data_IF_319387001216
#
_entry.id   IF_319387001216
#
_cell.length_a   1.000
_cell.length_b   1.000
_cell.length_c   1.000
_cell.angle_alpha   90.00
_cell.angle_beta   90.00
_cell.angle_gamma   90.00
#
_symmetry.space_group_name_H-M   'P 1'
#
loop_
_entity.id
_entity.type
_entity.pdbx_description
1 polymer ?
#
# COMPACT_ATOMS: atom_id res chain seq x y z
N UNK A 1 8.23 -11.23 -21.63
CA UNK A 1 6.97 -10.75 -21.66
C UNK A 1 6.05 -10.42 -23.15
N UNK A 2 5.29 -10.96 -23.43
CA UNK A 2 4.95 -10.48 -25.26
C UNK A 2 4.56 -8.62 -24.82
N UNK A 3 5.01 -7.86 -26.09
CA UNK A 3 4.97 -6.23 -26.06
C UNK A 3 3.14 -6.17 -26.20
N UNK A 4 2.78 -5.57 -24.66
CA UNK A 4 1.43 -5.21 -24.46
C UNK A 4 1.14 -3.67 -25.78
N UNK A 5 0.25 -3.93 -26.38
CA UNK A 5 -0.54 -3.06 -27.66
C UNK A 5 -0.96 -2.13 -26.82
N UNK A 6 -1.14 -0.86 -26.55
CA UNK A 6 -2.41 0.05 -25.77
C UNK A 6 -3.11 -0.06 -26.28
N UNK A 7 -4.50 -0.33 -25.61
CA UNK A 7 -5.59 -0.44 -25.80
C UNK A 7 -6.37 0.30 -24.95
N UNK A 8 -7.19 1.72 -25.71
CA UNK A 8 -7.70 2.80 -25.38
C UNK A 8 -9.20 2.30 -24.15
N UNK A 9 -9.75 1.47 -25.51
CA UNK A 9 -11.29 1.29 -24.94
C UNK A 9 -11.29 0.16 -24.03
N UNK A 10 -10.26 -0.61 -23.65
CA UNK A 10 -9.86 -1.26 -22.91
C UNK A 10 -9.52 -0.97 -21.06
N UNK A 11 -9.08 0.33 -21.78
CA UNK A 11 -8.29 0.98 -20.09
C UNK A 11 -9.16 1.90 -19.68
N UNK A 12 -10.00 2.53 -20.94
CA UNK A 12 -11.02 3.42 -20.20
C UNK A 12 -12.38 2.33 -19.59
N UNK A 13 -12.55 1.01 -19.60
CA UNK A 13 -13.63 0.52 -19.07
C UNK A 13 -12.89 -0.26 -17.76
N UNK A 14 -11.69 -0.50 -17.85
CA UNK A 14 -11.26 -0.35 -16.79
C UNK A 14 -11.27 0.45 -15.18
N UNK A 15 -10.46 1.81 -16.10
CA UNK A 15 -11.10 2.52 -14.78
C UNK A 15 -12.06 2.70 -14.91
N UNK A 16 -13.53 2.99 -15.36
CA UNK A 16 -14.97 2.96 -15.04
C UNK A 16 -15.43 1.61 -14.35
N UNK A 17 -14.87 0.59 -14.36
CA UNK A 17 -15.71 -0.53 -13.65
C UNK A 17 -14.68 -0.10 -12.14
N UNK A 18 -12.97 0.04 -12.47
CA UNK A 18 -12.42 -0.30 -11.08
C UNK A 18 -12.55 1.02 -10.16
N UNK A 19 -12.93 1.84 -10.95
CA UNK A 19 -13.15 3.46 -10.49
C UNK A 19 -14.41 3.24 -9.75
N UNK A 20 -15.97 2.67 -10.46
CA UNK A 20 -17.29 3.19 -10.02
C UNK A 20 -17.26 2.11 -8.93
N UNK A 21 -17.00 0.57 -9.00
CA UNK A 21 -16.97 -0.23 -8.30
C UNK A 21 -16.95 0.33 -6.85
N UNK A 22 -15.49 0.04 -6.60
CA UNK A 22 -14.62 0.59 -5.48
C UNK A 22 -15.29 2.05 -4.59
N UNK A 23 -15.82 3.32 -5.19
CA UNK A 23 -16.26 4.39 -4.44
C UNK A 23 -17.45 4.05 -4.29
N UNK A 24 -18.32 3.20 -4.97
CA UNK A 24 -19.78 2.88 -4.06
C UNK A 24 -19.00 1.63 -3.36
N UNK A 25 -18.21 1.17 -2.89
CA UNK A 25 -17.89 0.28 -1.81
C UNK A 25 -17.21 0.92 -0.76
N UNK A 26 -16.21 1.88 -0.90
CA UNK A 26 -15.78 2.78 -0.47
C UNK A 26 -16.80 3.90 0.58
N UNK A 27 -17.73 3.93 -0.16
CA UNK A 27 -18.87 4.98 0.11
C UNK A 27 -20.00 3.82 1.24
N UNK A 28 -19.69 2.43 0.96
CA UNK A 28 -20.38 1.90 1.87
C UNK A 28 -20.02 2.21 3.62
N UNK A 29 -18.33 1.57 3.19
CA UNK A 29 -16.98 1.66 4.33
C UNK A 29 -17.76 2.60 4.87
N UNK A 30 -17.92 4.11 4.24
CA UNK A 30 -17.71 5.82 5.35
C UNK A 30 -19.34 5.36 6.02
N UNK A 31 -20.43 4.60 5.64
CA UNK A 31 -21.17 4.51 6.35
C UNK A 31 -21.66 3.49 7.05
N UNK A 32 -20.57 2.60 7.27
CA UNK A 32 -20.66 1.11 8.14
C UNK A 32 -19.83 2.35 9.49
N UNK A 33 -18.65 3.05 8.64
CA UNK A 33 -18.00 3.72 10.30
C UNK A 33 -18.98 4.54 10.83
N UNK A 34 -20.24 5.08 10.85
CA UNK A 34 -20.43 5.85 11.64
C UNK A 34 -21.72 5.25 12.07
N UNK A 35 -21.85 3.46 12.06
CA UNK A 35 -22.89 2.26 12.43
C UNK A 35 -22.28 2.09 13.53
N UNK A 36 -22.93 0.94 13.70
CA UNK A 36 -22.20 -0.28 14.72
C UNK A 36 -21.87 -1.23 13.94
N UNK A 37 -21.85 -1.01 12.79
CA UNK A 37 -21.23 -2.13 12.06
C UNK A 37 -19.79 -1.83 12.20
N UNK A 38 -19.26 -0.98 12.32
CA UNK A 38 -17.75 -0.03 11.72
C UNK A 38 -16.64 -1.93 11.98
N UNK A 39 -17.16 -2.43 12.83
CA UNK A 39 -16.38 -3.83 12.59
C UNK A 39 -16.00 -4.56 11.45
N UNK A 40 -16.75 -4.24 10.50
CA UNK A 40 -17.32 -4.41 9.16
C UNK A 40 -16.31 -4.01 7.86
N UNK A 41 -15.88 -2.68 8.69
CA UNK A 41 -15.12 -2.07 7.52
C UNK A 41 -13.65 -2.68 7.44
N UNK A 42 -12.86 -3.04 7.81
CA UNK A 42 -11.78 -3.47 7.57
C UNK A 42 -11.98 -4.94 6.69
N UNK A 43 -12.82 -5.79 7.11
CA UNK A 43 -12.83 -7.23 6.09
C UNK A 43 -13.46 -6.88 4.53
N UNK A 44 -14.39 -5.54 4.84
CA UNK A 44 -15.04 -5.21 3.09
C UNK A 44 -13.70 -4.36 2.54
N UNK A 45 -12.84 -3.60 2.84
CA UNK A 45 -11.54 -3.11 2.41
C UNK A 45 -10.54 -3.97 1.88
N UNK A 46 -10.44 -4.70 2.59
CA UNK A 46 -9.75 -6.58 2.32
C UNK A 46 -10.35 -6.95 0.99
N UNK A 47 -11.69 -7.29 0.79
CA UNK A 47 -12.51 -7.91 -0.33
C UNK A 47 -12.12 -6.66 -1.23
N UNK A 48 -12.16 -5.95 -0.84
CA UNK A 48 -12.50 -4.60 -2.65
C UNK A 48 -10.78 -4.15 -2.92
N UNK A 49 -9.95 -4.93 -2.39
CA UNK A 49 -8.95 -5.06 -3.12
C UNK A 49 -8.52 -6.53 -4.50
N UNK A 50 -9.81 -7.11 -4.49
CA UNK A 50 -10.03 -7.78 -5.59
C UNK A 50 -10.79 -6.82 -6.52
N UNK A 51 -11.27 -5.36 -6.68
CA UNK A 51 -11.86 -4.63 -7.37
C UNK A 51 -10.91 -4.96 -8.94
N UNK A 52 -9.94 -4.27 -8.51
CA UNK A 52 -9.09 -4.18 -9.96
C UNK A 52 -8.95 -5.40 -10.49
N UNK A 53 -8.74 -6.26 -9.86
CA UNK A 53 -8.70 -7.78 -10.99
C UNK A 53 -10.22 -7.97 -11.35
N UNK A 54 -11.09 -7.36 -10.74
CA UNK A 54 -12.42 -7.58 -11.38
C UNK A 54 -12.72 -6.62 -12.30
N UNK A 55 -12.24 -5.43 -12.39
CA UNK A 55 -12.23 -4.49 -13.52
C UNK A 55 -11.41 -4.83 -14.29
N UNK A 56 -10.44 -5.73 -14.29
CA UNK A 56 -9.35 -5.97 -15.55
C UNK A 56 -10.35 -7.28 -16.29
N UNK A 57 -11.00 -7.80 -15.55
CA UNK A 57 -11.53 -9.51 -16.33
C UNK A 57 -13.11 -8.15 -17.06
N UNK A 58 -13.80 -7.67 -16.45
CA UNK A 58 -14.77 -6.76 -17.15
C UNK A 58 -14.36 -5.22 -18.34
N UNK A 59 -13.15 -5.33 -18.46
CA UNK A 59 -12.49 -4.59 -19.61
C UNK A 59 -12.25 -5.72 -20.68
N UNK A 60 -12.61 -7.31 -20.65
CA UNK A 60 -12.17 -7.68 -21.15
C UNK A 60 -10.29 -8.15 -21.53
N UNK A 61 -9.42 -7.25 -20.32
CA UNK A 61 -7.97 -7.91 -19.99
C UNK A 61 -7.47 -9.14 -19.95
N UNK A 62 -6.68 -9.66 -20.45
CA UNK A 62 -6.06 -10.98 -20.71
C UNK A 62 -5.30 -11.20 -19.46
N UNK A 63 -5.67 -12.02 -18.20
CA UNK A 63 -5.04 -12.49 -17.00
C UNK A 63 -4.71 -13.69 -16.95
N UNK A 64 -4.32 -14.62 -17.97
CA UNK A 64 -3.61 -15.90 -17.96
C UNK A 64 -2.11 -15.63 -18.42
N UNK A 65 -2.05 -14.85 -18.46
CA UNK A 65 -0.46 -14.47 -18.97
C UNK A 65 0.38 -13.39 -18.57
N UNK A 66 -0.33 -13.02 -17.33
CA UNK A 66 0.22 -12.09 -16.04
C UNK A 66 1.44 -12.43 -15.11
N UNK A 67 2.07 -13.97 -15.66
CA UNK A 67 2.99 -14.68 -15.12
C UNK A 67 2.53 -15.26 -13.60
N UNK A 68 1.58 -16.61 -13.73
CA UNK A 68 0.92 -16.85 -12.29
C UNK A 68 2.02 -17.96 -12.07
N UNK A 69 2.86 -18.81 -12.76
CA UNK A 69 4.06 -19.10 -12.27
C UNK A 69 5.01 -18.60 -11.61
N UNK A 70 4.62 -19.21 -9.98
CA UNK A 70 6.32 -18.64 -8.80
C UNK A 70 7.40 -19.13 -9.72
N UNK A 71 7.87 -18.40 -10.38
CA UNK A 71 9.44 -18.58 -10.76
C UNK A 71 10.68 -18.63 -9.34
N UNK A 72 10.68 -19.52 -9.20
CA UNK A 72 11.35 -19.29 -7.73
C UNK A 72 13.48 -19.29 -8.12
N UNK A 73 13.30 -19.97 -8.80
CA UNK A 73 14.82 -20.28 -9.58
C UNK A 73 15.03 -19.15 -10.28
N UNK A 74 16.06 -18.36 -10.10
CA UNK A 74 16.58 -16.75 -11.08
C UNK A 74 16.00 -15.93 -9.47
N UNK A 75 15.00 -16.23 -9.21
CA UNK A 75 14.42 -14.81 -8.59
C UNK A 75 14.44 -14.52 -6.72
N UNK A 76 15.15 -16.08 -6.32
CA UNK A 76 15.60 -16.12 -5.02
C UNK A 76 15.14 -14.24 -4.21
N UNK A 77 16.53 -13.99 -4.74
CA UNK A 77 16.40 -12.67 -4.36
C UNK A 77 16.05 -11.50 -4.16
N UNK A 78 15.11 -11.25 -5.36
CA UNK A 78 13.91 -10.49 -5.21
C UNK A 78 12.50 -10.85 -4.33
N UNK A 79 12.32 -12.42 -4.18
CA UNK A 79 11.34 -12.80 -2.80
C UNK A 79 11.93 -12.56 -1.80
N UNK A 80 12.91 -12.43 -1.48
CA UNK A 80 14.01 -11.86 -0.04
C UNK A 80 13.74 -10.43 0.16
N UNK A 81 14.19 -9.89 -1.06
CA UNK A 81 13.53 -8.22 -1.31
C UNK A 81 12.30 -8.11 -0.66
N UNK A 82 11.45 -8.25 -1.70
CA UNK A 82 10.26 -8.23 -1.71
C UNK A 82 9.64 -8.98 -0.17
N UNK A 83 9.87 -9.92 0.41
CA UNK A 83 9.36 -10.17 2.09
C UNK A 83 9.47 -8.81 3.13
N UNK A 84 11.00 -8.89 2.84
CA UNK A 84 11.65 -8.40 3.89
C UNK A 84 12.25 -6.53 4.17
N UNK A 85 12.31 -6.42 2.86
CA UNK A 85 13.03 -4.43 2.39
C UNK A 85 11.38 -3.66 2.94
N UNK A 86 10.11 -3.99 2.85
CA UNK A 86 9.31 -3.27 3.39
C UNK A 86 9.40 -3.05 4.57
N UNK A 87 9.14 -3.65 5.51
CA UNK A 87 9.50 -4.30 7.06
C UNK A 87 10.66 -3.17 7.66
N UNK A 88 11.98 -3.00 6.68
CA UNK A 88 13.18 -2.72 6.89
C UNK A 88 13.27 -1.14 6.42
N UNK A 89 12.42 -0.75 5.30
CA UNK A 89 12.24 1.01 4.85
C UNK A 89 11.37 1.25 6.24
N UNK A 90 10.27 0.50 6.49
CA UNK A 90 9.37 1.13 7.49
C UNK A 90 9.91 1.11 8.95
N UNK A 91 11.00 0.41 8.84
CA UNK A 91 11.69 0.68 10.62
C UNK A 91 12.48 1.95 10.44
N UNK A 92 13.13 2.14 9.14
CA UNK A 92 14.13 3.34 9.34
C UNK A 92 13.65 4.47 9.16
N UNK A 93 12.35 4.71 8.28
CA UNK A 93 11.43 5.81 8.37
C UNK A 93 10.48 6.08 9.71
N UNK A 94 10.30 5.14 10.53
CA UNK A 94 9.77 5.60 11.81
C UNK A 94 10.70 5.97 12.62
N UNK A 95 12.37 5.18 12.32
CA UNK A 95 13.45 5.80 13.37
C UNK A 95 13.61 7.65 13.02
N UNK A 96 13.61 7.80 12.00
CA UNK A 96 13.57 9.12 10.69
C UNK A 96 12.58 9.73 12.16
N UNK A 97 11.31 9.47 11.94
CA UNK A 97 10.36 10.32 12.31
C UNK A 97 10.62 10.73 14.06
N UNK A 98 10.96 9.54 14.52
CA UNK A 98 11.22 9.78 16.23
C UNK A 98 11.66 10.44 16.57
N UNK A 99 13.53 10.33 15.97
CA UNK A 99 14.40 11.06 15.33
C UNK A 99 14.01 12.65 15.61
N UNK A 100 13.57 13.46 14.65
CA UNK A 100 12.30 14.28 14.32
C UNK A 100 11.37 15.06 15.05
N UNK A 101 10.47 14.37 16.02
CA UNK A 101 9.59 14.33 16.60
C UNK A 101 9.87 13.07 17.87
N UNK A 102 10.89 13.38 19.01
CA UNK A 102 10.86 12.06 20.12
C UNK A 102 9.85 12.35 21.23
N UNK A 103 8.87 13.55 20.92
CA UNK A 103 7.53 13.66 21.99
C UNK A 103 6.25 12.84 21.78
N UNK A 104 6.96 12.08 20.09
CA UNK A 104 5.69 11.30 19.74
C UNK A 104 6.07 9.85 19.94
N UNK A 105 6.85 9.31 20.26
CA UNK A 105 6.94 8.22 20.83
C UNK A 105 6.48 7.98 22.21
N UNK A 106 5.61 6.72 21.97
CA UNK A 106 4.83 6.33 23.16
C UNK A 106 4.89 4.62 23.09
N UNK A 107 5.34 4.07 24.14
CA UNK A 107 5.10 2.88 24.61
C UNK A 107 3.90 2.37 25.47
N UNK A 108 2.96 3.43 26.22
CA UNK A 108 1.85 3.09 26.79
C UNK A 108 0.01 2.42 25.74
N UNK A 109 0.23 2.47 24.62
CA UNK A 109 -0.27 1.89 23.56
C UNK A 109 -1.66 3.22 23.63
N UNK A 110 -1.56 4.18 23.64
CA UNK A 110 -2.48 5.10 23.63
C UNK A 110 -3.17 5.14 22.43
N UNK A 111 -1.94 5.16 21.52
CA UNK A 111 -3.10 5.22 20.10
C UNK A 111 -3.95 4.27 19.82
N UNK A 112 -3.29 2.84 20.22
CA UNK A 112 -4.57 1.63 20.11
C UNK A 112 -5.97 1.61 20.80
N UNK A 113 -5.69 2.03 22.05
CA UNK A 113 -6.38 2.37 22.51
C UNK A 113 -7.73 3.58 21.77
N UNK A 114 -7.02 4.87 21.50
CA UNK A 114 -8.14 5.91 20.77
C UNK A 114 -8.16 4.74 19.34
N UNK A 115 -7.35 4.06 19.15
CA UNK A 115 -8.27 3.91 17.47
C UNK A 115 -9.19 2.67 17.82
N UNK A 116 -9.39 1.79 19.16
CA UNK A 116 -9.70 0.65 18.92
C UNK A 116 -11.67 1.69 20.24
N UNK A 117 -11.43 2.86 20.54
CA UNK A 117 -12.45 3.41 21.10
C UNK A 117 -12.70 2.54 22.59
N UNK A 118 -11.48 1.87 22.88
CA UNK A 118 -11.94 1.30 24.49
C UNK A 118 -10.53 1.00 24.98
N UNK A 119 -10.18 0.34 26.29
CA UNK A 119 -8.81 0.11 26.66
C UNK A 119 -8.85 -1.23 26.47
N UNK A 120 -7.76 -1.12 25.13
CA UNK A 120 -7.48 -2.74 24.65
C UNK A 120 -6.56 -3.23 25.81
N UNK A 121 -5.77 -2.22 25.89
CA UNK A 121 -4.11 -2.39 26.48
C UNK A 121 -4.51 -3.20 28.15
N UNK A 122 -5.51 -2.90 28.68
CA UNK A 122 -6.18 -3.54 30.27
C UNK A 122 -6.62 -4.60 29.53
N UNK A 123 -7.48 -4.87 28.85
CA UNK A 123 -8.28 -6.13 28.41
C UNK A 123 -7.49 -7.30 28.01
N UNK A 124 -5.91 -6.84 27.33
CA UNK A 124 -4.84 -7.54 26.83
C UNK A 124 -3.83 -8.02 28.12
N UNK A 125 -3.87 -7.02 28.96
CA UNK A 125 -3.23 -7.27 30.13
C UNK A 125 -3.88 -8.28 31.08
N UNK A 126 -5.28 -7.96 31.30
CA UNK A 126 -6.10 -8.91 32.23
C UNK A 126 -5.65 -10.86 31.37
N UNK A 127 -5.45 -10.62 30.20
CA UNK A 127 -5.34 -11.96 29.68
C UNK A 127 -3.47 -12.46 29.82
N UNK A 128 -3.09 -11.66 30.31
CA UNK A 128 -1.10 -12.05 30.84
C UNK A 128 -0.49 -11.42 29.58
N UNK A 129 -0.86 -10.80 28.59
CA UNK A 129 -0.24 -10.04 27.07
C UNK A 129 -0.22 -8.96 27.48
N UNK A 130 1.22 -8.67 27.98
CA UNK A 130 2.05 -6.96 28.63
C UNK A 130 1.96 -6.68 26.74
N UNK A 131 1.81 -5.22 26.96
CA UNK A 131 2.03 -4.16 26.00
C UNK A 131 3.09 -4.75 25.17
N UNK A 132 4.49 -4.47 25.39
CA UNK A 132 5.93 -4.92 24.90
C UNK A 132 5.75 -6.27 24.24
N UNK A 133 4.78 -7.14 24.92
CA UNK A 133 4.87 -8.14 23.89
C UNK A 133 3.96 -8.46 23.11
N UNK A 134 2.88 -7.82 23.07
CA UNK A 134 2.13 -7.63 21.94
C UNK A 134 2.37 -6.79 20.90
N UNK A 135 3.46 -5.73 20.99
CA UNK A 135 4.28 -5.36 20.06
C UNK A 135 5.29 -6.17 19.36
N UNK A 136 5.95 -7.03 20.29
CA UNK A 136 6.97 -8.16 20.12
C UNK A 136 6.60 -8.92 18.69
N UNK A 137 4.74 -9.47 18.87
CA UNK A 137 4.08 -10.42 18.65
C UNK A 137 3.91 -9.90 16.91
N UNK A 138 3.43 -8.28 16.75
CA UNK A 138 3.17 -7.65 15.80
C UNK A 138 4.33 -7.77 15.29
N UNK A 139 5.94 -7.24 15.24
CA UNK A 139 6.83 -7.26 14.62
C UNK A 139 7.20 -9.02 13.72
N UNK A 140 6.84 -9.96 14.82
CA UNK A 140 7.34 -11.30 14.46
C UNK A 140 6.42 -11.69 13.45
N UNK A 141 4.72 -11.23 13.61
CA UNK A 141 4.01 -11.66 12.77
C UNK A 141 3.71 -10.53 11.59
N UNK A 142 4.33 -9.38 11.50
CA UNK A 142 5.11 -8.77 10.01
C UNK A 142 6.11 -9.27 9.40
N UNK A 143 6.78 -9.95 9.99
CA UNK A 143 8.22 -11.04 9.49
C UNK A 143 8.19 -11.93 8.98
N UNK A 144 7.28 -12.48 9.91
CA UNK A 144 7.29 -14.04 9.48
C UNK A 144 5.92 -14.87 8.39
N UNK A 145 4.79 -14.31 8.90
CA UNK A 145 3.71 -15.10 8.03
C UNK A 145 2.62 -13.91 7.58
N UNK A 146 2.79 -12.49 8.28
CA UNK A 146 1.54 -11.57 8.01
C UNK A 146 1.64 -11.11 6.03
N UNK A 147 3.24 -10.96 5.84
CA UNK A 147 3.03 -11.08 4.72
C UNK A 147 2.30 -12.11 3.20
N UNK A 148 2.44 -12.94 3.63
CA UNK A 148 1.92 -14.10 2.98
C UNK A 148 0.36 -14.39 3.01
N UNK A 149 -0.09 -13.74 3.89
CA UNK A 149 -1.35 -13.55 4.19
C UNK A 149 -1.99 -12.30 3.68
N UNK A 150 -1.40 -11.25 3.67
CA UNK A 150 -1.80 -10.07 3.24
C UNK A 150 -1.58 -10.13 1.22
N UNK A 151 -0.35 -10.66 0.60
CA UNK A 151 -0.40 -10.93 -0.46
C UNK A 151 -1.47 -11.78 -1.00
N UNK A 152 -2.47 -12.31 -0.48
CA UNK A 152 -3.84 -12.87 -1.05
C UNK A 152 -4.46 -11.69 -2.04
N UNK A 153 -4.95 -10.68 -0.74
CA UNK A 153 -5.42 -9.62 -1.11
C UNK A 153 -4.53 -8.49 -2.11
N UNK A 154 -3.36 -8.41 -1.79
CA UNK A 154 -2.75 -7.77 -2.54
C UNK A 154 -2.71 -7.85 -3.99
N UNK A 155 -3.15 -9.65 -4.08
CA UNK A 155 -2.59 -10.29 -5.31
C UNK A 155 -3.99 -9.46 -6.51
N UNK A 156 -5.19 -9.38 -6.00
CA UNK A 156 -6.36 -9.27 -6.38
C UNK A 156 -5.96 -7.63 -7.49
N UNK A 157 -5.31 -6.95 -6.69
CA UNK A 157 -4.96 -5.24 -6.75
C UNK A 157 -3.67 -5.40 -8.13
N UNK A 158 -2.54 -6.19 -7.80
CA UNK A 158 -1.83 -6.24 -8.74
C UNK A 158 -1.90 -6.85 -9.72
N UNK A 159 -2.94 -7.73 -9.99
CA UNK A 159 -3.55 -8.56 -11.04
C UNK A 159 -4.21 -7.02 -12.26
N UNK A 160 -4.86 -6.62 -11.71
CA UNK A 160 -5.69 -5.03 -11.87
C UNK A 160 -4.36 -4.04 -12.66
N UNK A 161 -3.53 -3.43 -11.35
CA UNK A 161 -2.56 -2.95 -11.78
C UNK A 161 -1.55 -3.28 -12.58
N UNK A 162 -0.64 -4.13 -11.72
CA UNK A 162 0.61 -4.35 -12.78
C UNK A 162 0.53 -5.48 -13.89
N UNK A 163 -0.55 -6.22 -13.88
CA UNK A 163 -0.87 -7.11 -14.74
C UNK A 163 -1.33 -6.76 -16.14
N UNK A 164 -2.11 -5.59 -16.14
CA UNK A 164 -3.00 -5.13 -16.99
C UNK A 164 -2.81 -3.38 -17.12
N UNK A 165 -3.13 -2.72 -16.47
CA UNK A 165 -2.63 -1.03 -16.55
C UNK A 165 -1.67 -0.60 -17.00
N UNK A 166 -0.48 -0.93 -15.77
CA UNK A 166 0.55 -0.58 -15.70
C UNK A 166 1.50 -0.97 -17.17
N UNK A 167 1.68 -1.95 -18.08
CA UNK A 167 2.02 -2.06 -19.09
C UNK A 167 1.20 -1.37 -20.16
N UNK A 168 -0.23 -0.99 -20.03
CA UNK A 168 -0.83 -0.11 -20.89
C UNK A 168 -0.33 1.19 -20.95
N UNK A 169 -0.32 1.79 -19.75
CA UNK A 169 0.69 3.09 -19.78
C UNK A 169 2.19 3.21 -20.24
N UNK A 170 2.44 2.05 -20.11
CA UNK A 170 3.80 1.88 -20.53
C UNK A 170 3.88 2.20 -22.03
N UNK A 171 3.76 0.80 -22.63
CA UNK A 171 3.00 0.99 -24.13
C UNK A 171 2.73 2.26 -24.85
N UNK A 172 1.85 3.90 -23.91
CA UNK A 172 1.81 4.63 -24.12
C UNK A 172 2.27 5.49 -24.30
N UNK A 173 2.83 5.72 -22.87
CA UNK A 173 3.54 7.43 -22.46
C UNK A 173 5.03 6.42 -22.27
N UNK A 174 5.52 5.50 -22.44
CA UNK A 174 7.07 4.68 -22.36
C UNK A 174 7.19 4.95 -20.83
N UNK A 175 8.09 4.23 -20.43
CA UNK A 175 8.28 3.32 -19.10
C UNK A 175 8.09 4.12 -17.85
N UNK A 176 8.69 5.39 -18.11
CA UNK A 176 8.72 6.43 -17.33
C UNK A 176 7.69 7.35 -15.88
N UNK A 177 6.60 7.79 -17.57
CA UNK A 177 5.68 8.56 -17.57
C UNK A 177 4.05 7.61 -17.55
N UNK A 178 4.37 6.22 -18.18
CA UNK A 178 3.56 5.70 -17.57
C UNK A 178 3.24 5.30 -16.18
N UNK A 179 4.64 5.09 -15.29
CA UNK A 179 4.38 4.99 -13.82
C UNK A 179 4.08 5.75 -13.27
N UNK A 180 4.23 6.83 -13.22
CA UNK A 180 3.92 8.31 -12.79
C UNK A 180 2.23 8.38 -13.14
N UNK A 181 1.83 8.01 -14.17
CA UNK A 181 0.22 8.18 -14.31
C UNK A 181 -0.25 6.63 -13.55
N UNK A 182 0.39 6.08 -13.27
CA UNK A 182 -0.18 4.48 -12.87
C UNK A 182 0.09 4.59 -11.33
N UNK A 183 0.49 5.21 -10.72
CA UNK A 183 0.88 5.86 -9.39
C UNK A 183 -0.16 6.87 -9.09
N UNK A 184 -0.58 7.70 -9.91
CA UNK A 184 -1.45 8.85 -9.49
C UNK A 184 -2.65 8.08 -9.75
N UNK A 185 -2.82 7.12 -10.98
CA UNK A 185 -4.69 6.78 -10.67
C UNK A 185 -4.55 5.73 -9.78
N UNK A 186 -3.63 4.88 -9.34
CA UNK A 186 -3.83 4.25 -8.08
C UNK A 186 -3.94 4.53 -6.72
N UNK A 187 -3.65 5.79 -6.49
CA UNK A 187 -3.47 6.84 -5.22
C UNK A 187 -4.61 7.67 -5.32
N UNK A 188 -5.72 7.70 -6.38
CA UNK A 188 -7.00 8.63 -6.51
C UNK A 188 -8.03 7.21 -6.31
N UNK A 189 -7.70 6.24 -6.29
CA UNK A 189 -8.80 5.10 -6.23
C UNK A 189 -9.06 4.73 -4.34
N UNK A 190 -7.88 5.80 -3.83
CA UNK A 190 -8.32 5.76 -2.05
C UNK A 190 -8.84 6.76 -2.05
N UNK A 191 -9.10 7.81 -2.66
CA UNK A 191 -9.64 9.09 -2.34
C UNK A 191 -10.78 8.70 -1.23
N UNK A 192 -12.11 8.59 -1.89
CA UNK A 192 -13.33 8.06 -0.72
C UNK A 192 -12.73 7.80 1.03
N UNK A 193 -11.71 6.73 0.82
CA UNK A 193 -11.67 6.29 1.81
C UNK A 193 -10.78 7.56 2.57
N UNK A 194 -9.80 8.47 2.32
CA UNK A 194 -8.92 9.17 2.76
C UNK A 194 -9.93 10.44 3.46
N UNK A 195 -11.14 11.13 2.50
CA UNK A 195 -12.30 11.62 2.46
C UNK A 195 -12.90 11.27 4.17
N UNK A 196 -13.78 10.06 3.77
CA UNK A 196 -14.78 9.87 4.06
C UNK A 196 -14.67 8.85 5.74
N UNK A 197 -13.05 8.23 5.86
CA UNK A 197 -13.21 7.64 6.82
C UNK A 197 -11.84 7.72 7.65
N UNK A 198 -11.06 8.93 6.73
CA UNK A 198 -9.76 9.70 7.57
C UNK A 198 -8.46 8.46 7.06
N UNK A 199 -8.35 7.60 6.02
CA UNK A 199 -7.83 6.73 5.71
C UNK A 199 -6.16 7.53 5.52
N UNK A 200 -5.35 6.59 6.58
CA UNK A 200 -3.96 6.60 6.46
C UNK A 200 -4.02 8.17 7.51
N UNK A 201 -4.51 9.18 7.59
CA UNK A 201 -4.35 9.97 7.69
C UNK A 201 -4.72 10.92 8.94
N UNK A 202 -5.97 10.35 9.30
CA UNK A 202 -7.30 10.58 10.30
C UNK A 202 -7.74 12.01 9.81
N UNK A 203 -8.33 13.07 10.51
CA UNK A 203 -9.03 14.02 10.16
C UNK A 203 -8.15 15.50 10.83
N UNK A 204 -7.99 16.29 10.49
CA UNK A 204 -8.16 17.56 11.31
C UNK A 204 -6.82 17.97 11.18
N UNK A 205 -5.83 17.41 9.94
CA UNK A 205 -4.47 18.05 9.66
C UNK A 205 -4.99 19.13 8.63
N UNK A 206 -4.23 20.19 8.44
CA UNK A 206 -4.07 21.40 7.39
C UNK A 206 -4.24 20.79 5.95
N UNK A 207 -5.48 21.23 5.39
CA UNK A 207 -5.67 21.01 3.60
C UNK A 207 -6.33 20.20 3.61
N UNK A 208 -7.11 19.02 4.98
CA UNK A 208 -7.86 18.14 4.70
C UNK A 208 -9.30 18.23 3.94
N UNK A 209 -9.10 17.14 3.28
CA UNK A 209 -8.93 16.00 2.65
C UNK A 209 -7.29 15.62 1.72
N UNK A 210 -7.78 16.99 1.08
CA UNK A 210 -6.82 17.04 -0.43
C UNK A 210 -5.34 16.93 -0.33
N UNK A 211 -4.57 17.57 0.84
CA UNK A 211 -3.03 17.38 1.72
C UNK A 211 -3.07 15.59 1.75
N UNK A 212 -3.64 15.07 2.00
CA UNK A 212 -3.62 13.65 2.45
C UNK A 212 -3.93 12.70 0.83
N UNK A 213 -4.99 13.19 0.18
CA UNK A 213 -5.04 12.77 -1.26
C UNK A 213 -3.84 12.89 -2.24
N UNK A 214 -3.29 13.95 -1.78
CA UNK A 214 -2.01 14.53 -3.03
C UNK A 214 -0.51 13.88 -2.11
N UNK A 215 -0.54 13.81 -1.26
CA UNK A 215 0.62 12.73 -0.49
C UNK A 215 0.20 11.14 -0.54
N UNK A 216 -0.48 10.40 -0.51
CA UNK A 216 -1.21 9.20 -0.81
C UNK A 216 -0.52 9.14 -2.60
N UNK A 217 -0.85 10.03 -3.12
CA UNK A 217 -0.42 9.85 -4.71
C UNK A 217 0.98 9.92 -5.14
N UNK A 218 1.74 10.61 -3.89
CA UNK A 218 3.75 10.42 -3.95
C UNK A 218 3.91 9.52 -3.55
N UNK A 219 3.35 8.52 -2.47
CA UNK A 219 3.06 7.31 -1.84
C UNK A 219 3.12 5.99 -3.00
N UNK A 220 2.18 6.18 -3.64
CA UNK A 220 1.52 5.05 -4.76
C UNK A 220 2.21 5.37 -5.71
N UNK A 221 2.54 6.54 -6.01
CA UNK A 221 3.48 6.62 -7.27
C UNK A 221 5.43 5.95 -7.08
N UNK A 222 5.53 6.41 -5.94
CA UNK A 222 7.00 5.10 -5.27
C UNK A 222 6.74 3.69 -5.46
N UNK A 223 5.73 3.58 -4.25
CA UNK A 223 5.58 2.08 -4.41
C UNK A 223 5.02 1.46 -6.31
N UNK A 224 4.35 2.13 -7.04
CA UNK A 224 3.85 1.88 -8.18
C UNK A 224 5.31 1.70 -8.94
N UNK A 225 6.39 2.77 -8.76
CA UNK A 225 7.62 2.24 -9.67
C UNK A 225 8.39 0.89 -8.87
N UNK A 226 8.03 0.72 -7.98
CA UNK A 226 9.11 -0.48 -7.06
C UNK A 226 8.50 -1.46 -7.69
N UNK A 227 7.09 -1.59 -7.46
CA UNK A 227 6.33 -3.03 -7.95
C UNK A 227 6.36 -3.00 -9.31
N UNK A 228 6.21 -2.16 -10.42
CA UNK A 228 6.35 -2.47 -11.73
C UNK A 228 8.02 -2.91 -12.05
N UNK A 229 8.84 -2.20 -11.43
CA UNK A 229 10.01 -2.63 -11.68
C UNK A 229 10.37 -3.89 -11.20
N UNK A 230 9.54 -5.02 -9.82
CA UNK A 230 9.62 -6.36 -9.68
C UNK A 230 8.92 -6.79 -10.82
N UNK A 231 8.16 -6.60 -11.26
CA UNK A 231 7.19 -7.05 -12.18
C UNK A 231 7.67 -7.55 -13.57
N UNK A 232 8.52 -6.08 -14.15
CA UNK A 232 9.39 -6.43 -15.04
C UNK A 232 10.20 -7.22 -15.12
N UNK A 233 11.19 -6.82 -14.40
CA UNK A 233 12.13 -7.56 -13.90
C UNK A 233 12.46 -9.61 -13.98
N UNK A 234 11.05 -9.55 -13.37
CA UNK A 234 10.82 -11.37 -13.27
C UNK A 234 9.76 -12.00 -13.87
N UNK A 235 8.51 -11.27 -14.33
CA UNK A 235 7.52 -11.05 -15.18
C UNK A 235 6.91 -12.42 -14.50
N UNK A 236 6.70 -12.49 -12.88
CA UNK A 236 6.06 -12.95 -12.29
C UNK A 236 4.82 -11.67 -11.21
N UNK A 237 3.78 -12.34 -11.24
CA UNK A 237 2.94 -11.15 -10.73
C UNK A 237 2.83 -11.43 -9.23
N UNK A 238 3.18 -12.44 -8.70
CA UNK A 238 3.22 -12.85 -6.97
C UNK A 238 4.97 -11.71 -6.70
N UNK A 239 5.64 -11.16 -7.16
CA UNK A 239 6.63 -10.41 -6.88
C UNK A 239 5.77 -9.22 -6.27
N UNK A 240 5.22 -8.71 -7.03
CA UNK A 240 4.71 -6.87 -6.68
C UNK A 240 3.82 -7.79 -5.27
N UNK A 241 2.75 -8.43 -5.39
CA UNK A 241 1.76 -8.90 -4.75
C UNK A 241 2.43 -8.90 -3.44
N UNK A 242 3.44 -9.91 -3.27
CA UNK A 242 4.73 -10.09 -2.12
C UNK A 242 4.95 -8.93 -1.28
N UNK A 243 5.12 -7.66 -1.64
CA UNK A 243 6.16 -6.63 -1.41
C UNK A 243 4.86 -5.77 -1.13
N UNK A 244 3.75 -5.75 -1.51
CA UNK A 244 2.68 -4.72 -1.21
C UNK A 244 1.80 -5.81 0.00
N UNK A 245 1.56 -7.13 0.03
CA UNK A 245 1.35 -7.40 1.11
C UNK A 245 2.11 -7.15 2.75
N UNK A 246 3.53 -7.58 2.20
CA UNK A 246 4.78 -7.54 3.16
C UNK A 246 4.47 -5.81 3.78
N UNK A 247 4.40 -4.52 2.73
CA UNK A 247 4.42 -3.39 2.83
C UNK A 247 2.85 -3.25 4.05
N UNK A 248 1.89 -3.59 3.67
CA UNK A 248 0.84 -3.97 4.19
C UNK A 248 1.01 -4.01 6.00
N UNK A 249 1.29 -5.20 6.06
CA UNK A 249 1.87 -6.04 7.15
C UNK A 249 2.47 -5.17 8.00
N UNK A 250 4.01 -4.39 7.49
CA UNK A 250 4.78 -3.65 8.34
C UNK A 250 4.12 -2.16 8.38
N UNK A 251 3.19 -1.16 7.65
CA UNK A 251 2.46 -0.09 7.77
C UNK A 251 2.46 0.41 9.00
N UNK A 252 1.58 -0.92 9.55
CA UNK A 252 1.31 0.07 11.01
C UNK A 252 1.79 -0.22 12.14
N UNK A 253 2.98 -0.91 11.99
CA UNK A 253 3.85 -1.29 13.22
C UNK A 253 4.41 0.24 13.91
N UNK A 254 4.66 1.08 13.15
CA UNK A 254 5.09 2.10 14.01
C UNK A 254 3.98 3.43 14.91
N UNK A 255 2.65 2.63 14.43
CA UNK A 255 1.44 3.69 14.95
C UNK A 255 1.45 2.79 16.73
N UNK A 256 1.77 1.77 16.57
CA UNK A 256 2.16 1.12 18.05
C UNK A 256 3.35 1.53 19.09
N UNK A 257 3.50 2.29 18.79
CA UNK A 257 4.40 3.30 19.13
C UNK A 257 4.16 5.13 19.31
N UNK A 258 3.22 5.18 18.72
CA UNK A 258 2.70 6.27 18.31
C UNK A 258 2.27 7.35 19.39
N UNK A 259 2.02 7.89 19.89
CA UNK A 259 1.12 9.03 20.45
C UNK A 259 0.01 8.74 19.87
N UNK A 260 -1.43 9.10 20.21
CA UNK A 260 -2.56 9.50 19.85
C UNK A 260 -2.90 10.25 19.19
N UNK A 261 -2.20 11.62 19.51
CA UNK A 261 -2.36 13.06 18.65
C UNK A 261 -1.54 13.19 18.41
N UNK A 262 -0.80 13.22 17.10
CA UNK A 262 0.40 14.17 16.22
C UNK A 262 0.06 15.40 15.50
N UNK A 263 -0.95 15.82 15.60
CA UNK A 263 -1.67 16.93 15.32
C UNK A 263 -1.23 16.95 13.22
N UNK A 264 -0.64 18.04 12.95
CA UNK A 264 -0.14 18.41 11.43
C UNK A 264 0.73 17.49 11.16
N UNK A 265 1.49 16.73 12.64
CA UNK A 265 2.57 16.01 11.74
C UNK A 265 2.64 14.79 11.08
N UNK A 266 0.78 14.43 11.41
CA UNK A 266 0.76 13.51 11.17
C UNK A 266 0.67 12.93 10.01
N UNK A 267 0.69 13.99 8.62
CA UNK A 267 1.14 13.94 7.36
C UNK A 267 2.59 13.75 7.49
N UNK A 268 3.90 13.77 7.89
CA UNK A 268 4.76 13.85 8.07
C UNK A 268 5.17 12.16 8.88
N UNK A 269 4.46 11.70 9.53
CA UNK A 269 3.55 10.39 9.97
C UNK A 269 4.53 10.06 10.72
N UNK A 270 4.32 8.80 11.46
CA UNK A 270 5.42 7.18 11.87
C UNK A 270 5.21 6.54 10.81
N UNK A 271 4.06 6.04 10.50
CA UNK A 271 4.06 5.23 9.11
C UNK A 271 4.49 5.27 7.69
N UNK A 272 4.99 4.84 7.21
CA UNK A 272 5.82 4.68 5.65
C UNK A 272 5.15 5.19 4.66
N UNK A 273 3.76 5.81 4.88
CA UNK A 273 2.34 6.41 4.06
C UNK A 273 2.58 7.97 4.45
N UNK A 274 3.87 8.86 5.28
CA UNK A 274 3.58 9.86 6.13
C UNK A 274 4.76 10.51 4.68
N UNK A 275 5.33 11.74 4.82
CA UNK A 275 6.25 12.33 3.88
C UNK A 275 7.82 11.89 4.68
N UNK A 276 7.99 11.96 5.64
CA UNK A 276 8.71 12.12 6.50
C UNK A 276 9.40 10.42 7.08
N UNK A 277 8.24 9.83 7.34
CA UNK A 277 8.67 8.21 7.46
C UNK A 277 8.79 7.70 6.16
N UNK A 278 8.21 8.17 4.98
CA UNK A 278 8.25 7.47 3.53
C UNK A 278 9.43 7.76 2.88
N UNK A 279 10.35 8.66 3.28
CA UNK A 279 11.56 9.11 2.90
C UNK A 279 12.28 8.03 2.13
N UNK A 280 12.42 6.94 3.10
CA UNK A 280 13.22 5.71 2.77
C UNK A 280 12.95 4.97 1.76
N UNK A 281 11.56 4.76 1.54
CA UNK A 281 10.81 3.88 0.14
C UNK A 281 10.45 4.88 -1.02
N UNK A 282 10.63 6.09 -0.91
CA UNK A 282 10.82 7.46 -1.94
C UNK A 282 12.02 7.30 -2.47
N UNK A 283 13.07 6.97 -1.49
CA UNK A 283 14.57 7.14 -1.88
C UNK A 283 14.70 6.23 -3.02
N UNK A 284 14.00 4.84 -2.33
CA UNK A 284 14.42 3.37 -2.94
C UNK A 284 13.70 3.75 -4.02
N UNK A 285 12.13 3.93 -4.44
CA UNK A 285 11.56 4.25 -5.52
C UNK A 285 12.84 4.91 -6.97
N UNK A 286 12.83 5.93 -6.86
CA UNK A 286 14.16 6.83 -6.91
C UNK A 286 15.00 6.99 -7.44
N UNK A 287 15.79 6.06 -7.00
CA UNK A 287 17.05 5.07 -7.23
C UNK A 287 16.48 3.75 -8.39
N UNK A 288 15.45 3.33 -8.11
CA UNK A 288 15.21 2.58 -9.26
C UNK A 288 14.50 3.37 -10.83
N UNK A 289 14.30 4.31 -10.51
CA UNK A 289 13.39 5.13 -11.41
C UNK A 289 14.36 5.91 -12.44
N UNK A 290 15.65 6.33 -11.61
CA UNK A 290 16.43 6.59 -12.29
C UNK A 290 17.66 5.51 -12.99
N UNK A 291 17.83 4.44 -12.91
CA UNK A 291 18.27 3.65 -13.37
C UNK A 291 17.20 2.73 -14.27
N UNK A 292 16.39 3.03 -14.32
CA UNK A 292 15.61 2.80 -15.51
C UNK A 292 15.80 2.47 -16.78
N UNK A 293 16.48 3.70 -17.49
CA UNK A 293 16.88 4.44 -19.20
C UNK A 293 18.13 4.36 -18.96
N UNK A 294 19.00 3.71 -18.34
CA UNK A 294 20.48 3.52 -18.86
C UNK A 294 20.25 1.95 -19.54
N UNK A 295 19.22 1.23 -19.28
CA UNK A 295 19.16 0.23 -20.02
C UNK A 295 18.58 0.40 -21.85
N UNK A 296 17.43 1.49 -22.13
CA UNK A 296 17.36 1.65 -23.16
C UNK A 296 17.81 2.28 -23.82
N UNK A 297 19.19 2.95 -23.89
CA UNK A 297 20.34 3.72 -24.64
C UNK A 297 21.15 2.82 -24.72
N UNK A 298 21.42 0.85 -24.26
CA UNK A 298 22.96 0.52 -25.02
C UNK A 298 22.02 -0.80 -25.92
N UNK A 299 20.99 -0.45 -26.65
CA UNK A 299 20.08 -2.24 -27.97
C UNK A 299 20.80 -1.14 -28.87
#
# INVERSE_FOLDING_TARGET
MKETTFNKTQVIKFIIWTFGIAYLIQAGVGVLSTTGLGFLAQPVMALMMFVPLLGTVLAGGNIKTIGWKPRFRGNVRLFLLAWFSPALLTAVGAALYFLVFPAHFDLSGAYLNAAAGTDVIAQMEAQGITYPVYILIGIASALAYAPAINMVFALGEEVGWRGFLYPQLRAKFGARVGRLIGGVIWGSWHFPLIWLIGYEYGYGYFGFPVAGMLLFCFITVALGIIFDWLYEKSGVIWLPALFHGSFNAAATLPLMVTVQDTGSARLLGSAPVGMLAGLPLMVFAAVLFLKSDRRAGTE
#
